data_IF_407484012132
#
_entry.id   IF_407484012132
#
_cell.length_a   1.000
_cell.length_b   1.000
_cell.length_c   1.000
_cell.angle_alpha   90.00
_cell.angle_beta   90.00
_cell.angle_gamma   90.00
#
_symmetry.space_group_name_H-M   'P 1'
#
loop_
_entity.id
_entity.type
_entity.pdbx_description
1 polymer ?
#
# COMPACT_ATOMS: atom_id res chain seq x y z
N UNK A 1 30.79 12.40 18.15
CA UNK A 1 29.34 12.09 17.95
C UNK A 1 28.63 13.13 16.87
N UNK A 2 29.45 12.55 15.58
CA UNK A 2 28.92 13.29 14.68
C UNK A 2 29.27 12.28 13.22
N UNK A 3 29.47 11.40 13.52
CA UNK A 3 29.49 10.58 12.19
C UNK A 3 28.06 9.93 12.08
N UNK A 4 27.07 10.28 12.36
CA UNK A 4 25.75 9.65 12.41
C UNK A 4 25.00 10.49 11.78
N UNK A 5 25.46 11.84 11.80
CA UNK A 5 24.74 12.95 10.88
C UNK A 5 24.97 13.23 9.42
N UNK A 6 26.38 12.63 9.38
CA UNK A 6 26.73 12.91 8.49
C UNK A 6 26.33 11.62 7.05
N UNK A 7 26.15 10.51 7.54
CA UNK A 7 25.26 9.72 6.97
C UNK A 7 24.16 9.92 6.60
N UNK A 8 23.56 10.13 7.34
CA UNK A 8 21.78 10.35 7.35
C UNK A 8 21.71 11.32 6.40
N UNK A 9 22.46 12.61 6.21
CA UNK A 9 22.34 13.19 5.24
C UNK A 9 22.83 13.43 3.86
N UNK A 10 23.90 12.79 3.80
CA UNK A 10 24.06 11.66 2.41
C UNK A 10 22.97 10.49 1.58
N UNK A 11 22.76 10.05 2.70
CA UNK A 11 21.56 9.13 2.51
C UNK A 11 19.86 10.08 1.79
N UNK A 12 19.92 11.54 2.10
CA UNK A 12 18.91 11.73 1.97
C UNK A 12 19.38 12.58 0.63
N UNK A 13 20.29 13.05 0.60
CA UNK A 13 20.95 14.02 -0.90
C UNK A 13 20.86 12.69 -1.57
N UNK A 14 20.95 11.60 -1.77
CA UNK A 14 21.01 10.44 -3.25
C UNK A 14 19.18 10.10 -3.01
N UNK A 15 18.99 10.01 -2.20
CA UNK A 15 17.55 9.59 -2.45
C UNK A 15 16.82 10.95 -3.08
N UNK A 16 16.97 12.02 -2.69
CA UNK A 16 16.17 13.50 -3.98
C UNK A 16 16.49 12.80 -5.19
N UNK A 17 18.13 12.70 -5.39
CA UNK A 17 18.46 12.55 -7.02
C UNK A 17 17.99 11.26 -7.82
N UNK A 18 17.80 10.91 -6.68
CA UNK A 18 16.97 9.44 -7.17
C UNK A 18 15.38 9.43 -7.68
N UNK A 19 14.90 9.74 -6.59
CA UNK A 19 13.14 10.09 -7.15
C UNK A 19 13.32 11.26 -8.10
N UNK A 20 13.73 12.03 -8.16
CA UNK A 20 13.90 13.10 -10.06
C UNK A 20 14.03 11.62 -11.08
N UNK A 21 15.15 11.40 -11.03
CA UNK A 21 15.17 9.99 -12.25
C UNK A 21 14.11 9.25 -12.11
N UNK A 22 13.81 8.66 -10.83
CA UNK A 22 12.72 7.58 -10.95
C UNK A 22 11.61 8.00 -12.16
N UNK A 23 11.47 9.48 -11.44
CA UNK A 23 10.09 10.26 -11.65
C UNK A 23 10.37 10.02 -13.16
N UNK A 24 11.50 10.81 -13.84
CA UNK A 24 11.19 10.39 -15.14
C UNK A 24 11.22 9.24 -16.01
N UNK A 25 11.98 8.13 -15.26
CA UNK A 25 12.12 6.96 -16.01
C UNK A 25 10.55 5.87 -16.00
N UNK A 26 10.15 6.14 -15.02
CA UNK A 26 8.57 5.12 -14.49
C UNK A 26 7.77 6.34 -15.36
N UNK A 27 7.35 7.42 -15.71
CA UNK A 27 7.07 8.25 -16.72
C UNK A 27 7.11 7.94 -18.12
N UNK A 28 7.99 7.69 -18.63
CA UNK A 28 8.94 7.36 -20.08
C UNK A 28 8.39 5.26 -20.12
N UNK A 29 8.50 4.56 -18.91
CA UNK A 29 7.83 3.83 -18.67
C UNK A 29 6.30 3.38 -19.07
N UNK A 30 5.72 4.11 -18.24
CA UNK A 30 4.10 3.99 -18.85
C UNK A 30 3.92 4.80 -19.86
N UNK A 31 4.20 6.31 -20.63
CA UNK A 31 4.01 6.37 -21.80
C UNK A 31 4.05 5.36 -22.83
N UNK A 32 4.79 4.63 -22.77
CA UNK A 32 5.29 3.71 -23.83
C UNK A 32 4.18 2.61 -23.61
N UNK A 33 4.13 2.43 -22.40
CA UNK A 33 2.97 1.21 -22.03
C UNK A 33 1.85 1.41 -22.48
N UNK A 34 1.11 2.94 -21.71
CA UNK A 34 -0.30 3.46 -22.74
C UNK A 34 -0.07 3.29 -24.07
N UNK A 35 1.14 4.04 -24.52
CA UNK A 35 0.87 4.03 -26.50
C UNK A 35 1.05 2.28 -26.87
N UNK A 36 1.24 1.45 -26.30
CA UNK A 36 1.40 0.07 -27.06
C UNK A 36 -0.17 -0.20 -26.82
N UNK A 37 -1.24 -0.20 -25.54
CA UNK A 37 -1.98 -0.52 -25.29
C UNK A 37 -3.32 0.32 -26.38
N UNK A 38 -3.19 1.77 -26.88
CA UNK A 38 -4.27 2.44 -27.69
C UNK A 38 -3.84 1.91 -29.07
N UNK A 39 -2.36 1.53 -29.63
CA UNK A 39 -2.35 1.30 -30.85
C UNK A 39 -2.72 -0.31 -31.24
N UNK A 40 -2.84 -1.39 -29.92
CA UNK A 40 -3.57 -2.77 -30.05
C UNK A 40 -5.02 -2.09 -29.70
N UNK A 41 -5.92 -1.45 -29.45
CA UNK A 41 -6.61 -1.10 -29.46
C UNK A 41 -7.40 -0.40 -30.60
N UNK A 42 -6.86 0.41 -31.53
CA UNK A 42 -6.86 0.41 -32.89
C UNK A 42 -7.25 -0.14 -33.52
N UNK A 43 -5.66 -1.40 -33.53
CA UNK A 43 -5.30 -1.98 -35.18
C UNK A 43 -6.97 -3.14 -35.03
N UNK A 44 -7.40 -3.51 -36.01
CA UNK A 44 -8.69 -4.33 -36.35
C UNK A 44 -7.86 -5.27 -37.52
N UNK A 45 -7.78 -6.59 -36.62
CA UNK A 45 -7.65 -7.69 -37.62
C UNK A 45 -6.28 -8.31 -37.32
N UNK A 46 -6.31 -7.87 -38.88
CA UNK A 46 -4.67 -8.34 -39.97
C UNK A 46 -3.23 -7.32 -39.09
N UNK A 47 -3.72 -6.23 -38.54
CA UNK A 47 -2.87 -5.36 -38.46
C UNK A 47 -2.29 -5.18 -36.91
N UNK A 48 -3.13 -6.17 -36.47
CA UNK A 48 -1.94 -6.30 -35.38
C UNK A 48 -0.47 -7.01 -35.20
N UNK A 49 0.11 -7.30 -36.57
CA UNK A 49 0.71 -7.75 -36.71
C UNK A 49 2.33 -6.85 -36.84
N UNK A 50 1.46 -5.85 -37.17
CA UNK A 50 2.25 -4.22 -37.86
C UNK A 50 2.35 -3.20 -36.39
N UNK A 51 1.86 -3.74 -35.05
CA UNK A 51 2.32 -3.23 -33.73
C UNK A 51 3.68 -3.89 -32.97
N UNK A 52 4.64 -2.45 -32.97
CA UNK A 52 5.94 -3.21 -32.59
C UNK A 52 6.36 -3.28 -31.27
N UNK A 53 6.60 -4.24 -31.03
CA UNK A 53 6.91 -4.68 -29.62
C UNK A 53 8.15 -4.28 -28.55
N UNK A 54 8.58 -3.52 -29.75
CA UNK A 54 10.25 -3.02 -29.54
C UNK A 54 9.57 -1.92 -28.48
N UNK A 55 8.50 -1.28 -28.41
CA UNK A 55 7.70 -0.27 -27.48
C UNK A 55 7.70 -0.94 -25.87
N UNK A 56 7.28 -2.51 -25.69
CA UNK A 56 7.31 -2.93 -24.73
C UNK A 56 8.75 -3.32 -24.09
N UNK A 57 9.88 -3.25 -25.14
CA UNK A 57 11.54 -3.59 -24.65
C UNK A 57 11.56 -2.23 -23.93
N UNK A 58 11.30 -1.62 -24.67
CA UNK A 58 11.83 0.17 -23.96
C UNK A 58 11.05 0.16 -22.52
N UNK A 59 10.01 -0.20 -22.59
CA UNK A 59 9.14 0.17 -21.34
C UNK A 59 9.79 -0.41 -19.96
N UNK A 60 9.96 -1.88 -20.39
CA UNK A 60 10.49 -2.73 -19.47
C UNK A 60 12.37 -2.31 -18.96
N UNK A 61 13.06 -1.92 -20.27
CA UNK A 61 14.43 -1.67 -19.81
C UNK A 61 14.28 -0.15 -19.30
N UNK A 62 13.50 0.67 -18.77
CA UNK A 62 12.78 2.00 -18.26
C UNK A 62 12.82 1.40 -16.77
N UNK A 63 11.72 0.48 -16.47
CA UNK A 63 11.97 -0.20 -15.51
C UNK A 63 12.51 -0.35 -14.55
N UNK A 64 13.50 -1.34 -15.33
CA UNK A 64 14.98 -2.07 -14.54
C UNK A 64 15.81 -1.27 -14.71
N UNK A 65 16.48 -0.17 -15.34
CA UNK A 65 17.01 1.16 -15.05
C UNK A 65 16.18 1.79 -13.23
N UNK A 66 15.15 1.62 -13.12
CA UNK A 66 14.81 2.80 -12.00
C UNK A 66 14.82 1.44 -10.93
N UNK A 67 14.91 -0.37 -11.49
CA UNK A 67 15.33 -0.97 -10.32
C UNK A 67 17.10 -0.81 -9.61
N UNK A 68 17.63 -0.62 -10.94
CA UNK A 68 19.30 -0.49 -10.35
C UNK A 68 19.65 0.43 -9.69
N UNK A 69 18.70 2.08 -10.21
CA UNK A 69 18.80 2.97 -9.08
C UNK A 69 18.51 2.78 -7.63
N UNK A 70 17.00 2.11 -7.48
CA UNK A 70 16.52 1.87 -6.29
C UNK A 70 17.73 0.76 -5.20
N UNK A 71 17.87 0.18 -6.06
CA UNK A 71 19.54 -1.00 -5.20
C UNK A 71 20.27 0.23 -5.10
N UNK A 72 21.11 0.77 -5.57
CA UNK A 72 21.98 1.40 -5.67
C UNK A 72 21.83 2.66 -4.19
N UNK A 73 20.86 2.91 -4.19
CA UNK A 73 20.46 4.10 -2.72
C UNK A 73 19.74 3.28 -1.49
N UNK A 74 20.09 1.51 -1.64
CA UNK A 74 20.15 0.75 -0.69
C UNK A 74 18.28 0.58 -0.27
N UNK A 75 17.37 0.35 -1.00
CA UNK A 75 16.08 0.60 -1.01
C UNK A 75 14.98 -0.34 -1.62
N UNK A 76 15.90 -1.90 -1.10
CA UNK A 76 15.35 -2.98 -1.36
C UNK A 76 13.53 -3.75 -1.74
N UNK A 77 13.14 -2.83 -0.96
CA UNK A 77 11.51 -2.79 -0.88
C UNK A 77 11.05 -2.16 -2.00
N UNK A 78 11.38 -0.69 -2.18
CA UNK A 78 11.27 -0.20 -4.00
C UNK A 78 12.01 -1.05 -4.62
N UNK A 79 12.83 -1.34 -4.67
CA UNK A 79 13.14 -2.15 -5.90
C UNK A 79 12.93 -4.03 -6.05
N UNK A 80 12.44 -4.48 -4.85
CA UNK A 80 11.46 -5.39 -4.93
C UNK A 80 9.51 -5.33 -5.78
N UNK A 81 9.29 -3.99 -5.33
CA UNK A 81 8.09 -3.87 -6.30
C UNK A 81 7.98 -3.61 -7.76
N UNK A 82 8.87 -3.22 -8.19
CA UNK A 82 9.86 -2.28 -9.52
C UNK A 82 9.94 -3.87 -10.13
N UNK A 83 10.96 -5.04 -9.42
CA UNK A 83 10.96 -6.14 -9.93
C UNK A 83 9.63 -6.95 -10.78
N UNK A 84 8.96 -6.73 -9.37
CA UNK A 84 7.84 -7.39 -9.92
C UNK A 84 6.68 -6.84 -11.16
N UNK A 85 6.71 -5.70 -11.09
CA UNK A 85 6.19 -4.38 -12.77
C UNK A 85 6.87 -5.07 -14.02
N UNK A 86 8.54 -4.84 -13.51
CA UNK A 86 9.23 -5.67 -15.02
C UNK A 86 8.92 -7.04 -15.23
N UNK A 87 8.66 -7.74 -13.89
CA UNK A 87 8.10 -9.52 -14.53
C UNK A 87 7.19 -9.14 -15.00
N UNK A 88 5.93 -8.62 -14.92
CA UNK A 88 5.09 -8.39 -15.60
C UNK A 88 5.11 -7.85 -17.25
N UNK A 89 5.83 -7.05 -17.50
CA UNK A 89 6.00 -6.54 -18.37
C UNK A 89 6.62 -7.06 -19.30
N UNK A 90 7.51 -8.34 -18.53
CA UNK A 90 8.47 -9.10 -19.47
C UNK A 90 7.58 -10.19 -20.25
N UNK A 91 6.56 -10.27 -19.13
CA UNK A 91 4.92 -11.20 -19.74
C UNK A 91 4.64 -10.47 -21.07
N UNK A 92 4.53 -9.37 -20.99
CA UNK A 92 4.03 -8.64 -22.05
C UNK A 92 4.68 -8.65 -23.24
N UNK A 93 6.24 -8.65 -23.03
CA UNK A 93 7.31 -8.85 -24.23
C UNK A 93 7.03 -9.84 -24.92
N UNK A 94 6.70 -11.21 -23.89
CA UNK A 94 7.04 -12.51 -24.28
C UNK A 94 5.66 -12.57 -25.29
N UNK A 95 4.29 -12.00 -25.00
CA UNK A 95 3.02 -12.16 -25.23
C UNK A 95 2.55 -11.23 -25.63
N UNK A 96 2.44 -9.93 -26.37
CA UNK A 96 2.09 -8.64 -26.24
C UNK A 96 0.31 -8.55 -26.35
N UNK A 97 -0.14 -9.75 -27.28
CA UNK A 97 -1.08 -9.65 -27.13
C UNK A 97 -2.52 -9.94 -26.07
N UNK A 98 -1.30 -10.07 -24.56
CA UNK A 98 -1.78 -10.59 -23.35
C UNK A 98 -2.03 -8.70 -22.53
N UNK A 99 -1.39 -8.47 -23.16
CA UNK A 99 -1.62 -6.52 -22.77
C UNK A 99 -3.11 -6.13 -22.58
N UNK A 100 -3.17 -6.11 -21.20
CA UNK A 100 -4.76 -5.43 -21.15
C UNK A 100 -4.59 -3.93 -20.22
N UNK A 101 -5.31 -3.40 -20.13
CA UNK A 101 -5.55 -2.01 -19.46
C UNK A 101 -5.55 -2.26 -17.67
N UNK A 102 -5.44 -3.50 -17.19
CA UNK A 102 -5.42 -4.09 -15.36
C UNK A 102 -4.10 -4.05 -15.24
N UNK A 103 -3.50 -4.81 -16.64
CA UNK A 103 -1.98 -4.94 -16.27
C UNK A 103 -0.89 -3.29 -16.16
N UNK A 104 -1.74 -2.20 -17.05
CA UNK A 104 -1.21 -1.55 -17.38
C UNK A 104 -0.88 -0.61 -16.59
N UNK A 105 -2.57 -0.28 -15.50
CA UNK A 105 -3.56 0.42 -14.78
C UNK A 105 -2.47 0.00 -13.46
N UNK A 106 -2.10 -1.49 -12.93
CA UNK A 106 -1.93 -1.94 -12.14
C UNK A 106 0.08 -1.44 -11.75
N UNK A 107 0.67 -1.43 -12.85
CA UNK A 107 2.03 -1.03 -13.09
C UNK A 107 1.70 0.56 -12.43
N UNK A 108 1.20 1.26 -12.68
CA UNK A 108 1.28 2.69 -12.92
C UNK A 108 0.64 3.02 -11.33
N UNK A 109 0.08 2.33 -11.14
CA UNK A 109 -0.58 2.53 -9.01
C UNK A 109 0.75 2.04 -8.33
N UNK A 110 1.36 1.25 -8.72
CA UNK A 110 2.77 0.85 -7.53
C UNK A 110 3.45 1.61 -7.89
N UNK A 111 4.15 2.11 -9.24
CA UNK A 111 4.74 3.18 -9.05
C UNK A 111 4.49 4.20 -8.90
N UNK A 112 2.92 5.31 -8.71
CA UNK A 112 2.89 6.02 -8.17
C UNK A 112 2.60 5.90 -6.13
N UNK A 113 2.38 4.45 -6.19
CA UNK A 113 2.69 4.35 -4.83
C UNK A 113 3.77 4.45 -4.10
N UNK A 114 5.04 3.99 -4.84
CA UNK A 114 6.58 3.95 -4.82
C UNK A 114 6.73 5.24 -4.81
N UNK A 115 6.60 6.62 -5.42
CA UNK A 115 7.06 7.68 -5.40
C UNK A 115 6.27 7.95 -4.51
N UNK A 116 4.73 8.43 -4.00
CA UNK A 116 4.58 9.39 -3.15
C UNK A 116 5.55 8.24 -1.62
N UNK A 117 5.65 7.59 -1.13
CA UNK A 117 5.97 6.54 -0.41
C UNK A 117 7.77 7.63 -0.45
N UNK A 118 8.55 7.26 -1.29
CA UNK A 118 10.08 7.75 -1.43
C UNK A 118 9.85 9.47 -0.92
N UNK A 119 8.80 10.24 -1.49
CA UNK A 119 8.25 11.29 -1.10
C UNK A 119 8.65 11.61 0.30
N UNK A 120 7.02 11.15 1.10
CA UNK A 120 7.03 11.04 1.69
C UNK A 120 8.02 10.70 3.51
N UNK A 121 9.30 9.62 2.62
CA UNK A 121 10.58 9.54 3.48
C UNK A 121 11.16 10.29 3.25
N UNK A 122 11.67 11.13 2.26
CA UNK A 122 12.34 11.92 2.20
C UNK A 122 12.29 13.70 2.86
N UNK A 123 10.39 13.40 3.18
CA UNK A 123 10.28 14.95 3.97
C UNK A 123 10.54 14.35 5.65
N UNK A 124 11.42 13.25 6.05
CA UNK A 124 11.58 12.71 7.49
C UNK A 124 10.02 12.07 8.16
N UNK A 125 9.03 11.98 7.08
CA UNK A 125 7.74 11.62 7.91
C UNK A 125 7.82 10.27 7.93
N UNK A 126 6.81 9.31 9.62
CA UNK A 126 7.38 7.96 9.35
C UNK A 126 6.58 7.20 8.74
N UNK A 127 7.47 6.37 7.89
CA UNK A 127 6.66 5.61 7.13
C UNK A 127 6.86 4.26 6.89
N UNK A 128 6.26 3.20 6.50
CA UNK A 128 6.37 2.17 6.41
C UNK A 128 5.92 1.18 5.22
N UNK A 129 7.03 0.61 4.82
CA UNK A 129 6.91 0.22 3.15
C UNK A 129 5.97 -0.89 2.93
N UNK A 130 5.22 -1.71 4.21
CA UNK A 130 3.87 -2.35 3.96
C UNK A 130 2.97 -1.60 3.91
N UNK A 131 2.81 -0.47 3.78
CA UNK A 131 1.63 0.52 3.00
C UNK A 131 1.50 0.25 1.74
N UNK A 132 2.80 -0.45 0.93
CA UNK A 132 2.56 -0.54 -0.23
C UNK A 132 2.18 -1.69 -0.94
N UNK A 133 1.67 -2.39 0.01
CA UNK A 133 1.48 -4.05 -0.15
C UNK A 133 0.13 -4.12 -0.97
N UNK A 134 -0.98 -3.18 -0.69
CA UNK A 134 -2.21 -3.17 -1.47
C UNK A 134 -1.97 -2.97 -3.18
N UNK A 135 -1.38 -2.49 -3.49
CA UNK A 135 -0.67 -2.62 -4.74
C UNK A 135 -0.47 -2.86 -5.30
N UNK A 136 0.59 -3.70 -4.87
CA UNK A 136 1.59 -4.63 -4.86
C UNK A 136 1.28 -5.93 -4.76
N UNK A 137 0.20 -6.43 -4.19
CA UNK A 137 -0.21 -7.16 -4.20
C UNK A 137 -1.17 -7.60 -5.42
N UNK A 138 -1.61 -6.73 -6.04
CA UNK A 138 -2.13 -6.82 -7.78
C UNK A 138 -1.14 -7.37 -8.54
N UNK A 139 0.19 -6.46 -8.65
CA UNK A 139 1.09 -7.14 -9.43
C UNK A 139 1.33 -8.58 -9.03
N UNK A 140 1.82 -8.71 -7.66
CA UNK A 140 1.97 -10.46 -7.65
C UNK A 140 0.84 -11.21 -8.09
N UNK A 141 -0.37 -10.91 -8.08
CA UNK A 141 -1.62 -11.60 -8.44
C UNK A 141 -1.43 -12.33 -10.12
N UNK A 142 -1.31 -11.03 -10.54
CA UNK A 142 -0.78 -10.63 -12.23
C UNK A 142 0.32 -11.73 -13.13
N UNK A 143 1.21 -11.52 -11.64
CA UNK A 143 2.16 -12.38 -12.14
C UNK A 143 1.82 -13.95 -11.89
N UNK A 144 0.75 -14.22 -11.15
CA UNK A 144 0.59 -15.87 -10.87
C UNK A 144 2.02 -16.05 -9.59
N UNK A 145 2.13 -14.99 -8.61
CA UNK A 145 2.99 -15.44 -7.86
C UNK A 145 3.03 -16.51 -6.82
N UNK A 146 3.97 -17.40 -6.25
CA UNK A 146 3.61 -18.43 -5.53
C UNK A 146 3.69 -17.68 -3.85
N UNK A 147 4.38 -16.87 -4.08
CA UNK A 147 4.04 -15.86 -2.21
C UNK A 147 3.65 -14.78 -2.66
N UNK A 148 2.58 -14.56 -1.75
CA UNK A 148 2.06 -13.31 -1.72
C UNK A 148 1.90 -12.91 -0.18
N UNK A 149 2.75 -11.75 0.44
CA UNK A 149 2.43 -12.27 2.05
C UNK A 149 2.98 -10.38 2.43
N UNK A 150 2.85 -9.91 3.66
CA UNK A 150 3.00 -8.29 3.45
C UNK A 150 4.35 -8.01 4.65
N UNK A 151 4.81 -9.40 4.85
CA UNK A 151 6.08 -9.70 5.58
C UNK A 151 7.10 -9.58 5.02
N UNK A 152 7.21 -9.57 3.38
CA UNK A 152 8.01 -9.57 2.48
C UNK A 152 8.50 -7.82 2.33
N UNK A 153 7.73 -7.11 2.23
CA UNK A 153 7.83 -5.47 2.29
C UNK A 153 8.28 -4.65 3.90
N UNK A 154 8.47 -5.43 4.54
CA UNK A 154 9.22 -5.35 6.00
C UNK A 154 10.34 -5.12 6.49
N UNK A 155 11.32 -4.40 6.37
CA UNK A 155 12.83 -4.23 6.44
C UNK A 155 13.34 -4.36 7.57
N UNK A 156 12.80 -5.57 7.87
CA UNK A 156 13.87 -5.93 9.25
C UNK A 156 14.83 -7.12 9.26
N UNK A 157 16.14 -7.10 9.83
CA UNK A 157 16.86 -8.20 10.14
C UNK A 157 16.34 -9.16 10.69
N UNK A 158 15.99 -10.59 10.04
CA UNK A 158 15.13 -11.37 10.78
C UNK A 158 15.89 -12.54 10.75
N UNK A 159 16.92 -12.48 11.52
CA UNK A 159 18.03 -14.26 11.60
C UNK A 159 17.29 -14.60 13.07
N UNK A 160 17.33 -15.83 12.70
CA UNK A 160 16.36 -16.39 14.10
C UNK A 160 17.37 -16.63 15.45
N UNK A 161 16.74 -15.44 16.30
CA UNK A 161 17.53 -15.22 17.95
C UNK A 161 16.44 -16.32 18.51
N UNK A 162 17.45 -16.72 19.61
CA UNK A 162 17.03 -17.60 20.62
C UNK A 162 15.71 -16.74 21.54
N UNK A 163 14.40 -17.53 21.45
CA UNK A 163 13.63 -16.62 22.64
C UNK A 163 13.46 -17.20 23.74
N UNK A 164 13.54 -16.45 24.74
CA UNK A 164 13.53 -17.41 26.31
C UNK A 164 12.30 -18.16 26.51
N UNK A 165 12.08 -19.09 26.93
CA UNK A 165 11.03 -19.62 27.57
C UNK A 165 10.76 -18.88 29.16
N UNK A 166 8.89 -18.20 28.85
CA UNK A 166 8.28 -17.33 29.71
C UNK A 166 7.25 -18.51 30.12
N UNK A 167 6.74 -19.47 29.94
CA UNK A 167 5.53 -20.41 30.13
C UNK A 167 5.52 -21.19 31.02
N UNK A 168 6.22 -21.42 31.00
CA UNK A 168 6.79 -23.20 32.16
C UNK A 168 6.02 -23.97 31.41
N UNK A 169 5.70 -24.07 30.11
CA UNK A 169 4.89 -25.06 29.95
C UNK A 169 5.18 -26.73 30.15
N UNK A 170 4.58 -27.57 30.51
CA UNK A 170 5.14 -28.76 30.31
C UNK A 170 5.31 -29.30 28.33
N UNK A 171 6.33 -29.90 28.77
CA UNK A 171 7.17 -30.57 27.28
C UNK A 171 6.18 -31.34 26.89
N UNK A 172 5.66 -31.09 25.54
CA UNK A 172 4.36 -32.81 24.74
C UNK A 172 5.17 -32.21 23.28
N UNK A 173 5.73 -34.08 22.60
CA UNK A 173 6.04 -34.16 21.43
C UNK A 173 5.31 -33.65 20.59
N UNK A 174 5.81 -32.98 18.94
CA UNK A 174 5.21 -33.32 17.89
C UNK A 174 4.49 -35.26 17.63
N UNK A 175 3.19 -35.18 18.12
CA UNK A 175 2.45 -36.62 17.86
C UNK A 175 0.91 -36.01 17.27
N UNK A 176 0.50 -37.68 17.41
CA UNK A 176 -1.12 -37.83 16.34
C UNK A 176 -1.94 -36.54 17.49
N UNK A 177 -1.77 -36.63 18.69
CA UNK A 177 -2.87 -36.08 19.81
C UNK A 177 -2.38 -34.42 19.65
N UNK A 178 -1.27 -34.09 19.57
CA UNK A 178 -1.40 -32.71 19.14
C UNK A 178 -1.49 -32.11 18.18
N UNK A 179 -1.37 -33.17 16.94
CA UNK A 179 -2.15 -32.53 16.28
C UNK A 179 -3.26 -32.68 15.49
N UNK A 180 -4.00 -33.24 16.79
CA UNK A 180 -5.88 -33.47 16.89
C UNK A 180 -6.27 -32.12 17.82
N UNK A 181 -5.25 -31.59 18.66
CA UNK A 181 -5.14 -30.38 19.26
C UNK A 181 -5.35 -29.41 18.95
N UNK A 182 -4.35 -29.07 17.43
CA UNK A 182 -4.27 -27.64 17.03
C UNK A 182 -5.05 -28.00 15.96
N UNK A 183 -5.12 -28.95 14.86
CA UNK A 183 -6.30 -29.38 14.24
C UNK A 183 -7.51 -28.32 14.17
N UNK A 184 -8.57 -28.86 16.12
CA UNK A 184 -9.39 -28.72 15.98
C UNK A 184 -9.62 -27.47 16.31
N UNK A 185 -8.57 -26.77 17.50
CA UNK A 185 -8.32 -25.19 17.75
C UNK A 185 -8.26 -24.18 16.83
N UNK A 186 -7.37 -24.28 15.52
CA UNK A 186 -7.36 -23.96 14.33
C UNK A 186 -8.51 -23.75 13.77
N UNK A 187 -9.39 -24.56 13.37
CA UNK A 187 -10.35 -24.93 12.99
C UNK A 187 -11.43 -23.99 13.75
N UNK A 188 -11.78 -24.13 15.06
CA UNK A 188 -12.67 -23.31 15.83
C UNK A 188 -12.23 -21.37 15.41
N UNK A 189 -10.61 -21.71 15.90
CA UNK A 189 -10.42 -20.09 15.35
C UNK A 189 -10.59 -19.46 13.95
N UNK A 190 -10.50 -20.29 12.84
CA UNK A 190 -10.99 -19.49 11.37
C UNK A 190 -12.13 -19.64 11.26
N UNK A 191 -13.17 -20.37 12.12
CA UNK A 191 -14.54 -20.49 11.73
C UNK A 191 -15.36 -19.21 12.83
N UNK A 192 -15.13 -19.18 13.66
CA UNK A 192 -15.72 -18.37 15.05
C UNK A 192 -14.46 -17.26 16.04
N UNK A 193 -13.36 -17.01 15.29
CA UNK A 193 -12.68 -16.04 16.02
C UNK A 193 -12.84 -16.07 17.04
N UNK A 194 -12.53 -17.15 18.10
CA UNK A 194 -12.63 -17.26 19.50
C UNK A 194 -11.18 -17.41 20.00
N UNK A 195 -11.51 -16.12 20.87
CA UNK A 195 -9.94 -16.38 21.65
C UNK A 195 -9.26 -17.33 22.49
N UNK A 196 -10.68 -18.29 22.87
CA UNK A 196 -9.94 -19.29 23.49
C UNK A 196 -9.39 -20.60 22.87
N UNK A 197 -9.56 -20.29 21.61
CA UNK A 197 -8.90 -21.55 20.63
C UNK A 197 -7.61 -20.98 20.03
N UNK A 198 -7.34 -19.42 20.21
CA UNK A 198 -5.95 -18.96 20.10
C UNK A 198 -4.86 -18.97 21.10
N UNK A 199 -5.46 -19.14 22.24
CA UNK A 199 -4.92 -19.57 23.72
C UNK A 199 -5.15 -20.96 23.98
N UNK A 200 -5.24 -21.86 23.42
CA UNK A 200 -5.05 -23.44 23.43
C UNK A 200 -3.58 -23.62 22.53
N UNK A 201 -3.93 -23.21 21.25
CA UNK A 201 -3.05 -22.73 19.88
C UNK A 201 -1.50 -22.52 20.76
N UNK A 202 -1.67 -20.98 21.54
CA UNK A 202 -0.56 -20.40 21.91
C UNK A 202 0.16 -21.38 23.27
N UNK A 203 -0.66 -22.24 23.96
CA UNK A 203 -0.44 -23.10 25.10
C UNK A 203 0.22 -24.50 24.22
N UNK A 204 -0.19 -24.80 23.22
CA UNK A 204 0.37 -25.71 22.46
C UNK A 204 1.18 -25.53 21.54
N UNK A 205 1.47 -24.58 20.86
CA UNK A 205 3.16 -24.43 20.19
C UNK A 205 3.93 -24.09 21.44
N UNK A 206 4.04 -23.67 22.57
CA UNK A 206 4.60 -23.46 23.89
C UNK A 206 5.11 -24.84 24.43
N UNK A 207 3.96 -25.99 24.38
CA UNK A 207 4.68 -27.23 24.87
C UNK A 207 5.61 -27.78 23.79
N UNK A 208 5.17 -27.62 22.77
CA UNK A 208 6.23 -28.26 21.10
C UNK A 208 7.55 -27.52 21.67
N UNK A 209 7.95 -26.33 22.06
CA UNK A 209 8.86 -25.61 21.92
C UNK A 209 9.96 -26.06 23.07
N UNK A 210 9.22 -26.48 24.37
CA UNK A 210 9.88 -27.65 25.64
C UNK A 210 10.27 -28.70 24.82
N UNK A 211 9.89 -29.29 24.33
CA UNK A 211 9.74 -30.71 23.55
C UNK A 211 11.36 -30.91 22.31
N UNK A 212 11.32 -29.24 21.48
CA UNK A 212 11.89 -29.02 20.73
C UNK A 212 13.46 -29.62 21.07
N UNK A 213 14.36 -30.53 19.56
CA UNK A 213 15.36 -30.96 20.17
C UNK A 213 16.57 -29.73 19.98
N UNK A 214 15.97 -28.94 18.78
CA UNK A 214 17.09 -28.05 18.99
C UNK A 214 17.00 -26.52 19.01
N UNK A 215 17.63 -25.64 19.61
CA UNK A 215 17.00 -23.93 19.42
C UNK A 215 16.51 -23.82 18.19
N UNK A 216 17.13 -23.95 17.17
CA UNK A 216 15.80 -23.22 16.05
C UNK A 216 14.93 -23.76 15.93
N UNK A 217 14.18 -25.10 16.15
CA UNK A 217 13.06 -25.63 16.28
C UNK A 217 12.42 -24.88 17.15
N UNK A 218 13.30 -24.67 18.86
CA UNK A 218 12.42 -24.51 20.28
C UNK A 218 11.84 -22.91 19.58
N UNK A 219 12.66 -21.96 18.80
CA UNK A 219 12.51 -20.47 18.94
C UNK A 219 11.05 -20.34 17.81
N UNK A 220 10.92 -21.29 16.84
CA UNK A 220 9.60 -21.49 15.70
C UNK A 220 8.56 -21.26 17.00
N UNK A 221 8.66 -23.10 17.72
CA UNK A 221 7.63 -22.77 18.04
C UNK A 221 7.01 -21.42 19.35
N UNK A 222 8.34 -20.84 19.51
CA UNK A 222 7.93 -19.88 20.32
C UNK A 222 7.61 -18.46 19.86
N UNK A 223 8.06 -18.38 18.58
CA UNK A 223 7.26 -17.43 17.77
C UNK A 223 5.89 -17.76 17.15
N UNK A 224 5.43 -18.99 16.92
CA UNK A 224 4.13 -19.57 16.91
C UNK A 224 3.22 -19.22 18.01
N UNK A 225 3.51 -19.25 19.56
CA UNK A 225 2.97 -19.66 20.95
C UNK A 225 3.04 -17.59 20.44
N UNK A 226 3.68 -16.83 20.63
CA UNK A 226 3.44 -15.78 20.70
C UNK A 226 2.18 -15.04 19.86
N UNK A 227 2.43 -15.33 18.53
CA UNK A 227 1.41 -14.98 17.53
C UNK A 227 0.03 -15.44 18.03
N UNK A 228 -0.34 -16.88 18.11
CA UNK A 228 -1.73 -16.87 19.09
C UNK A 228 -1.75 -16.20 19.94
N UNK A 229 -0.89 -15.62 21.42
CA UNK A 229 -1.04 -14.81 22.02
C UNK A 229 -1.55 -13.68 21.91
N UNK A 230 -0.57 -13.16 20.92
CA UNK A 230 -1.25 -11.76 19.97
C UNK A 230 -2.82 -11.71 19.62
N UNK A 231 -2.89 -13.05 18.74
CA UNK A 231 -4.56 -13.21 18.36
C UNK A 231 -5.83 -13.61 19.50
N UNK A 232 -5.05 -13.82 20.44
CA UNK A 232 -6.37 -14.47 21.36
C UNK A 232 -6.46 -13.11 22.57
N UNK A 233 -5.20 -12.13 22.60
CA UNK A 233 -5.70 -10.86 22.83
C UNK A 233 -6.09 -9.48 22.06
N UNK A 234 -6.45 -9.91 20.95
CA UNK A 234 -7.34 -9.22 19.83
C UNK A 234 -6.02 -7.87 19.05
N UNK A 235 -5.40 -8.19 19.23
CA UNK A 235 -4.18 -7.23 18.74
C UNK A 235 -4.07 -7.53 17.05
N UNK A 236 -4.46 -8.67 16.97
CA UNK A 236 -4.13 -9.09 14.83
C UNK A 236 -5.74 -9.16 14.60
N UNK A 237 -5.87 -8.10 13.56
CA UNK A 237 -6.94 -8.47 12.78
C UNK A 237 -6.82 -9.61 11.85
N UNK A 238 -7.76 -10.42 12.07
CA UNK A 238 -7.98 -11.53 10.89
C UNK A 238 -8.40 -11.70 9.74
N UNK A 239 -7.37 -11.35 8.64
CA UNK A 239 -7.77 -11.87 7.53
C UNK A 239 -7.09 -12.63 7.28
N UNK A 240 -6.87 -12.94 5.62
CA UNK A 240 -6.38 -13.83 4.75
C UNK A 240 -5.21 -14.66 5.06
N UNK A 241 -4.01 -13.35 5.26
CA UNK A 241 -3.23 -13.91 5.22
C UNK A 241 -2.61 -14.13 6.41
N UNK A 242 -3.02 -13.40 7.86
CA UNK A 242 -2.94 -14.22 8.97
C UNK A 242 -3.39 -15.70 8.94
N UNK A 243 -4.80 -15.70 8.64
CA UNK A 243 -5.10 -17.29 8.68
C UNK A 243 -4.27 -17.91 8.05
N UNK A 244 -3.75 -18.06 6.77
CA UNK A 244 -2.61 -18.81 5.86
C UNK A 244 -1.44 -18.86 6.58
N UNK A 245 -0.65 -18.02 7.71
CA UNK A 245 0.42 -17.96 8.25
C UNK A 245 -0.36 -18.78 9.49
N UNK A 246 -1.33 -18.84 10.04
CA UNK A 246 -1.82 -20.07 11.56
C UNK A 246 -1.79 -21.34 10.46
N UNK A 247 -2.11 -21.39 9.37
CA UNK A 247 -2.48 -22.77 8.35
C UNK A 247 -0.97 -23.55 8.15
N UNK A 248 -0.06 -22.60 8.05
CA UNK A 248 1.46 -23.04 8.20
C UNK A 248 2.06 -23.19 9.09
N UNK A 249 1.81 -22.93 10.24
CA UNK A 249 1.72 -23.34 11.78
C UNK A 249 1.79 -25.00 11.72
N UNK A 250 0.55 -25.34 11.38
CA UNK A 250 0.07 -26.69 11.48
C UNK A 250 0.37 -27.48 10.21
N UNK A 251 0.73 -26.81 9.20
CA UNK A 251 1.72 -27.67 8.21
C UNK A 251 2.73 -27.76 8.32
N UNK A 252 3.04 -27.14 9.68
CA UNK A 252 5.27 -27.55 9.92
C UNK A 252 5.16 -28.48 10.88
N UNK A 253 3.79 -28.84 11.65
CA UNK A 253 3.83 -29.61 12.89
C UNK A 253 3.42 -30.96 12.16
N UNK A 254 2.37 -30.85 11.19
CA UNK A 254 2.55 -31.74 10.35
C UNK A 254 4.02 -32.90 9.25
N UNK A 255 4.95 -31.82 9.03
CA UNK A 255 6.13 -32.49 8.33
C UNK A 255 7.16 -32.94 9.57
N UNK A 256 7.11 -32.13 10.56
CA UNK A 256 7.75 -32.48 12.23
C UNK A 256 7.22 -34.12 12.28
N UNK A 257 5.95 -34.69 12.62
CA UNK A 257 5.31 -35.39 12.65
C UNK A 257 5.82 -37.15 11.62
N UNK A 258 6.07 -36.43 10.38
CA UNK A 258 6.69 -37.11 9.83
C UNK A 258 8.12 -37.40 9.57
N UNK A 259 8.91 -37.12 10.15
CA UNK A 259 10.13 -36.84 10.98
C UNK A 259 11.02 -36.05 9.29
N UNK A 260 10.71 -34.69 9.13
CA UNK A 260 11.51 -33.44 8.68
C UNK A 260 11.77 -32.88 9.74
N UNK A 261 13.46 -32.49 9.44
CA UNK A 261 14.00 -32.14 10.72
C UNK A 261 14.20 -30.70 9.83
N UNK A 262 13.34 -30.01 8.96
CA UNK A 262 13.61 -28.65 8.29
C UNK A 262 12.86 -27.88 8.92
N UNK A 263 12.58 -26.55 9.53
CA UNK A 263 11.91 -25.68 9.91
C UNK A 263 11.56 -24.59 8.67
N UNK A 264 10.68 -24.34 8.40
CA UNK A 264 10.66 -22.73 7.24
C UNK A 264 10.94 -21.84 8.06
N UNK A 265 12.20 -20.75 7.50
CA UNK A 265 12.57 -19.84 7.82
C UNK A 265 11.48 -18.59 7.41
N UNK A 266 10.53 -18.95 5.78
CA UNK A 266 9.42 -17.86 6.08
C UNK A 266 8.43 -17.90 7.13
N UNK A 267 8.32 -18.96 7.25
CA UNK A 267 7.29 -19.19 8.62
C UNK A 267 7.79 -18.70 9.53
N UNK A 268 8.87 -18.67 10.08
CA UNK A 268 9.55 -17.90 11.11
C UNK A 268 9.19 -15.98 11.16
N UNK A 269 9.68 -15.85 10.09
CA UNK A 269 9.75 -14.58 9.39
C UNK A 269 8.36 -13.94 9.35
N UNK A 270 7.36 -14.76 8.95
CA UNK A 270 5.86 -14.03 9.01
C UNK A 270 5.30 -14.32 10.53
N UNK A 271 5.68 -15.22 11.07
CA UNK A 271 4.98 -15.35 12.69
C UNK A 271 5.75 -13.96 13.81
N UNK A 272 7.21 -13.77 13.24
CA UNK A 272 7.75 -12.25 13.77
C UNK A 272 7.18 -11.14 13.08
N UNK A 273 6.56 -10.88 11.80
CA UNK A 273 5.89 -9.76 11.25
C UNK A 273 4.70 -8.94 12.08
N UNK A 274 3.81 -10.74 12.35
CA UNK A 274 3.03 -9.97 13.17
C UNK A 274 2.93 -10.10 14.75
N UNK A 275 4.07 -10.49 15.75
CA UNK A 275 4.23 -10.35 16.67
C UNK A 275 5.01 -8.45 16.47
N UNK A 276 5.67 -8.01 15.31
CA UNK A 276 5.99 -7.20 15.76
C UNK A 276 5.23 -5.86 15.49
N UNK A 277 3.90 -6.09 14.71
CA UNK A 277 2.81 -5.50 14.64
C UNK A 277 1.66 -5.82 16.05
N UNK A 278 1.88 -6.27 17.24
CA UNK A 278 1.27 -7.07 18.22
C UNK A 278 2.05 -5.95 19.33
N UNK A 279 1.36 -4.65 20.04
CA UNK A 279 1.59 -4.22 20.91
C UNK A 279 0.26 -4.37 22.21
N UNK A 280 0.42 -5.01 23.03
CA UNK A 280 -0.99 -5.09 24.31
C UNK A 280 -0.51 -3.82 25.30
N UNK A 281 -1.75 -3.48 25.63
CA UNK A 281 -2.09 -2.04 25.83
C UNK A 281 -1.14 -2.28 27.61
N UNK A 282 -0.46 -1.37 28.11
CA UNK A 282 0.24 -1.40 29.56
C UNK A 282 -0.74 -2.34 30.48
N UNK A 283 0.20 -3.00 31.20
CA UNK A 283 -0.91 -4.06 32.00
C UNK A 283 -1.36 -5.25 31.70
N UNK A 284 -1.70 -4.90 29.94
CA UNK A 284 -2.12 -6.41 29.84
C UNK A 284 -1.15 -7.37 29.81
N UNK A 285 -1.32 -8.75 30.08
CA UNK A 285 -0.05 -9.82 30.16
C UNK A 285 0.02 -10.64 29.23
N UNK A 286 0.95 -10.31 28.36
CA UNK A 286 1.68 -10.89 27.08
C UNK A 286 3.20 -11.73 27.54
N UNK A 287 3.21 -12.76 27.95
CA UNK A 287 4.61 -12.51 28.14
C UNK A 287 5.35 -13.41 27.39
N UNK A 288 5.10 -14.66 26.24
CA UNK A 288 5.68 -14.82 24.99
C UNK A 288 5.94 -13.29 24.05
N UNK A 289 4.62 -13.11 23.63
CA UNK A 289 4.87 -11.72 23.19
C UNK A 289 6.09 -10.50 23.39
N UNK A 290 6.16 -10.21 24.44
CA UNK A 290 7.08 -9.61 25.35
C UNK A 290 8.54 -10.34 25.25
N UNK A 291 8.77 -11.30 25.49
CA UNK A 291 9.55 -12.13 25.03
C UNK A 291 10.66 -12.31 23.37
N UNK A 292 9.57 -12.38 22.34
CA UNK A 292 10.16 -12.10 21.29
C UNK A 292 10.35 -10.67 20.90
N UNK A 293 9.29 -9.62 21.47
CA UNK A 293 9.61 -8.34 21.32
C UNK A 293 11.20 -7.85 21.62
N UNK A 294 11.99 -8.29 23.07
CA UNK A 294 13.17 -8.26 23.50
C UNK A 294 14.05 -8.82 22.80
N UNK A 295 13.94 -10.07 22.23
CA UNK A 295 14.84 -11.42 21.54
C UNK A 295 15.08 -10.21 20.41
N UNK A 296 14.21 -9.62 19.30
CA UNK A 296 14.33 -9.00 18.39
C UNK A 296 14.66 -7.69 18.34
N UNK A 297 14.29 -6.78 19.44
CA UNK A 297 14.66 -5.41 19.39
C UNK A 297 13.65 -4.69 19.13
N UNK A 298 12.52 -5.35 19.06
CA UNK A 298 11.01 -4.79 18.44
C UNK A 298 10.88 -3.49 19.52
N UNK A 299 10.46 -2.18 18.43
CA UNK A 299 9.53 -0.99 18.71
C UNK A 299 8.60 -1.19 18.96
N UNK A 300 8.01 -0.54 18.95
CA UNK A 300 6.35 -0.02 18.49
C UNK A 300 5.93 0.93 16.80
N UNK A 301 5.25 -0.23 16.22
CA UNK A 301 5.39 0.82 15.09
C UNK A 301 4.07 1.66 14.98
N UNK A 302 3.78 2.43 14.54
CA UNK A 302 2.33 2.88 13.88
C UNK A 302 1.92 2.11 13.26
N UNK A 303 0.45 1.50 13.56
CA UNK A 303 -0.57 0.24 12.90
C UNK A 303 -0.53 1.08 11.49
N UNK A 304 -0.42 0.25 10.71
CA UNK A 304 -0.74 0.96 8.83
C UNK A 304 -1.50 -0.40 8.04
N UNK A 305 -2.66 -0.30 8.27
CA UNK A 305 -3.84 -0.89 7.13
C UNK A 305 -2.96 -1.82 5.95
N UNK A 306 -2.15 -3.21 5.88
CA UNK A 306 -2.04 -2.90 4.34
C UNK A 306 -2.71 -3.53 3.58
N UNK A 307 -3.77 -3.65 3.99
CA UNK A 307 -4.99 -4.25 2.94
C UNK A 307 -5.31 -3.12 2.28
N UNK A 308 -5.28 -1.63 2.84
CA UNK A 308 -5.48 -0.50 1.81
C UNK A 308 -4.63 0.46 1.09
N UNK A 309 -4.74 0.44 0.05
CA UNK A 309 -3.78 1.77 -0.47
C UNK A 309 -3.64 2.68 0.60
N UNK A 310 -2.25 2.90 1.01
CA UNK A 310 -1.80 3.78 1.88
C UNK A 310 -1.38 4.83 1.45
N UNK A 311 -0.60 4.69 0.03
CA UNK A 311 0.18 5.56 -0.79
C UNK A 311 -0.48 5.64 -2.09
N UNK A 312 0.01 6.84 -2.88
CA UNK A 312 -0.54 6.68 -4.31
C UNK A 312 -1.89 7.21 -4.69
N UNK A 313 -2.63 7.60 -3.63
CA UNK A 313 -4.33 7.37 -3.88
C UNK A 313 -4.92 8.55 -4.63
N UNK A 314 -3.47 9.84 -4.70
CA UNK A 314 -3.74 10.38 -6.04
C UNK A 314 -2.91 10.86 -7.11
N UNK A 315 -3.26 10.90 -8.37
CA UNK A 315 -2.05 11.22 -9.00
C UNK A 315 -1.60 12.78 -9.19
N UNK A 316 -0.47 13.42 -8.89
CA UNK A 316 0.25 14.40 -9.01
C UNK A 316 -0.49 15.26 -9.96
N UNK A 317 -0.58 14.94 -11.55
CA UNK A 317 -1.29 15.32 -12.42
C UNK A 317 -2.42 16.15 -12.20
N UNK A 318 -3.65 14.49 -11.90
CA UNK A 318 -4.85 14.97 -11.55
C UNK A 318 -5.31 16.31 -10.13
N UNK A 319 -4.44 16.12 -9.60
CA UNK A 319 -4.07 17.12 -8.65
C UNK A 319 -3.74 18.70 -8.70
N UNK A 320 -3.04 18.85 -9.57
CA UNK A 320 -2.62 20.05 -10.28
C UNK A 320 -3.50 19.88 -11.76
N UNK A 321 -4.42 19.22 -11.91
CA UNK A 321 -5.64 19.71 -12.95
C UNK A 321 -6.45 20.51 -12.22
N UNK A 322 -6.41 19.17 -11.20
CA UNK A 322 -8.05 19.52 -10.49
C UNK A 322 -8.29 20.99 -9.49
N UNK A 323 -6.43 21.50 -9.07
CA UNK A 323 -6.70 22.37 -8.65
C UNK A 323 -6.89 23.69 -9.86
N UNK A 324 -6.23 23.81 -10.97
CA UNK A 324 -6.32 24.63 -12.23
C UNK A 324 -7.66 24.90 -12.25
N UNK A 325 -8.53 23.91 -12.40
CA UNK A 325 -10.08 23.39 -12.27
C UNK A 325 -11.01 24.16 -11.44
N UNK A 326 -10.65 24.09 -10.18
CA UNK A 326 -11.35 24.56 -8.69
C UNK A 326 -10.61 26.21 -9.02
N UNK A 327 -9.68 26.51 -9.19
CA UNK A 327 -9.16 28.12 -9.50
C UNK A 327 -10.27 28.42 -10.67
N UNK A 328 -10.06 28.38 -11.77
CA UNK A 328 -11.64 28.18 -12.69
C UNK A 328 -12.68 28.86 -12.58
N UNK A 329 -13.36 27.95 -11.42
CA UNK A 329 -14.62 27.33 -10.88
C UNK A 329 -14.41 28.76 -10.06
N UNK A 330 -13.60 29.55 -9.26
CA UNK A 330 -13.50 30.52 -8.14
C UNK A 330 -13.71 31.55 -8.90
N UNK A 331 -13.09 32.19 -9.98
CA UNK A 331 -13.18 32.95 -11.33
C UNK A 331 -14.24 32.90 -11.45
N UNK A 332 -14.58 31.87 -12.10
CA UNK A 332 -15.98 32.03 -13.39
C UNK A 332 -17.10 32.39 -11.89
N UNK A 333 -17.07 32.11 -10.50
CA UNK A 333 -18.34 32.26 -9.61
C UNK A 333 -18.31 33.99 -8.84
N UNK A 334 -16.98 34.20 -9.07
CA UNK A 334 -16.85 35.68 -8.75
C UNK A 334 -17.20 36.40 -9.56
N UNK A 335 -17.16 35.99 -10.56
CA UNK A 335 -18.10 36.76 -12.24
C UNK A 335 -19.49 36.78 -12.20
N UNK A 336 -19.78 35.89 -11.66
CA UNK A 336 -21.56 36.06 -11.58
C UNK A 336 -21.79 36.26 -10.78
N UNK A 337 -20.90 36.88 -9.54
CA UNK A 337 -21.58 37.09 -8.36
C UNK A 337 -21.93 38.68 -8.66
N UNK A 338 -21.42 39.46 -10.38
CA UNK A 338 -21.84 40.70 -10.06
C UNK A 338 -22.81 40.84 -10.69
N UNK A 339 -23.01 41.87 -10.78
CA UNK A 339 -24.64 42.42 -11.44
C UNK A 339 -23.99 42.60 -13.40
N UNK A 340 -22.80 42.93 -13.16
CA UNK A 340 -22.54 43.80 -14.52
C UNK A 340 -22.17 42.17 -15.50
N UNK A 341 -21.92 41.08 -15.03
CA UNK A 341 -21.71 39.87 -15.93
C UNK A 341 -23.47 39.44 -16.56
N UNK A 342 -24.59 39.83 -16.10
CA UNK A 342 -25.61 39.38 -16.54
C UNK A 342 -26.58 41.06 -17.68
N UNK A 343 -25.49 41.93 -18.19
CA UNK A 343 -25.45 43.10 -19.03
C UNK A 343 -25.18 42.63 -20.34
N UNK A 344 -24.37 41.75 -20.83
CA UNK A 344 -23.60 41.65 -22.03
C UNK A 344 -23.90 40.17 -22.30
N UNK A 345 -25.05 40.00 -23.19
CA UNK A 345 -25.17 38.45 -23.55
C UNK A 345 -24.40 37.87 -23.97
N UNK A 346 -23.44 38.14 -24.43
CA UNK A 346 -22.19 37.82 -25.62
C UNK A 346 -20.90 37.79 -24.62
N UNK A 347 -21.18 38.12 -23.21
CA UNK A 347 -19.64 37.90 -22.46
C UNK A 347 -20.13 36.47 -21.57
N UNK A 348 -21.24 35.75 -21.93
CA UNK A 348 -21.23 34.39 -21.31
C UNK A 348 -19.95 33.75 -20.61
N UNK A 349 -19.98 34.03 -18.96
CA UNK A 349 -19.10 33.05 -18.32
C UNK A 349 -19.55 31.73 -18.74
N UNK A 350 -18.74 30.80 -19.23
CA UNK A 350 -18.78 29.29 -19.44
C UNK A 350 -19.15 28.42 -17.91
N UNK A 351 -20.04 28.73 -17.20
CA UNK A 351 -19.86 28.43 -15.52
C UNK A 351 -20.42 26.77 -15.49
N UNK A 352 -21.58 26.55 -16.42
CA UNK A 352 -21.32 25.44 -16.10
C UNK A 352 -20.45 23.99 -17.28
N UNK A 353 -20.14 24.91 -17.98
CA UNK A 353 -18.74 24.06 -18.39
C UNK A 353 -17.48 23.76 -17.21
N UNK A 354 -17.24 24.94 -16.99
CA UNK A 354 -16.53 24.70 -15.91
C UNK A 354 -16.74 24.18 -14.37
N UNK A 355 -17.79 24.52 -13.96
CA UNK A 355 -18.07 23.65 -12.96
C UNK A 355 -18.17 21.95 -13.26
N UNK A 356 -18.69 21.70 -14.29
CA UNK A 356 -18.94 20.27 -15.18
C UNK A 356 -17.16 19.85 -14.83
N UNK A 357 -16.19 20.06 -15.74
CA UNK A 357 -15.09 19.80 -15.28
C UNK A 357 -14.32 19.72 -13.39
N UNK A 358 -15.07 20.98 -13.05
CA UNK A 358 -14.64 20.08 -11.55
C UNK A 358 -15.16 19.08 -10.95
N UNK A 359 -16.59 18.96 -11.18
CA UNK A 359 -17.23 17.90 -10.91
C UNK A 359 -16.28 16.62 -11.19
N UNK A 360 -16.67 16.68 -12.25
CA UNK A 360 -15.39 15.37 -12.79
C UNK A 360 -14.45 15.52 -12.09
N UNK A 361 -13.83 16.45 -12.08
CA UNK A 361 -12.39 15.98 -10.94
C UNK A 361 -12.31 15.44 -9.70
N UNK A 362 -13.42 16.53 -9.51
CA UNK A 362 -13.75 15.86 -7.75
C UNK A 362 -14.35 14.65 -7.42
N UNK A 363 -14.47 14.17 -8.37
CA UNK A 363 -16.01 12.86 -8.02
C UNK A 363 -14.92 11.60 -8.44
N UNK A 364 -13.44 12.47 -9.17
CA UNK A 364 -12.24 10.69 -9.47
C UNK A 364 -10.97 10.74 -8.32
N UNK A 365 -11.01 11.94 -7.57
CA UNK A 365 -10.31 12.18 -6.28
C UNK A 365 -10.73 11.59 -5.30
N UNK A 366 -11.96 11.87 -5.17
CA UNK A 366 -12.43 11.69 -3.56
C UNK A 366 -13.81 10.62 -3.82
N UNK A 367 -13.71 9.66 -2.91
CA UNK A 367 -14.45 8.87 -3.46
C UNK A 367 -15.94 9.20 -3.06
N UNK A 368 -16.09 9.68 -2.18
CA UNK A 368 -17.69 10.81 -1.80
C UNK A 368 -17.66 12.07 -2.55
N UNK A 369 -17.21 12.40 -3.31
CA UNK A 369 -16.61 13.58 -4.49
C UNK A 369 -18.04 13.82 -5.25
N UNK A 370 -18.89 12.39 -5.21
CA UNK A 370 -19.93 13.01 -6.69
C UNK A 370 -21.29 13.59 -5.75
N UNK A 371 -21.15 13.96 -4.62
CA UNK A 371 -22.21 14.59 -3.93
C UNK A 371 -22.02 15.75 -4.05
N UNK A 372 -21.09 16.12 -3.69
CA UNK A 372 -20.07 17.89 -3.51
C UNK A 372 -20.10 18.06 -5.14
N UNK A 373 -19.84 17.44 -6.37
CA UNK A 373 -20.25 18.19 -7.52
C UNK A 373 -21.27 17.52 -8.38
N UNK A 374 -22.19 16.93 -7.42
CA UNK A 374 -23.54 17.27 -7.85
C UNK A 374 -24.07 18.29 -7.34
N UNK A 375 -23.57 19.12 -6.19
CA UNK A 375 -24.36 20.05 -5.61
C UNK A 375 -23.55 21.86 -6.08
N UNK A 376 -22.42 21.63 -6.56
CA UNK A 376 -21.69 22.92 -7.50
C UNK A 376 -22.43 23.03 -8.72
N UNK A 377 -22.48 21.36 -9.12
CA UNK A 377 -22.96 21.84 -10.79
C UNK A 377 -24.66 21.99 -10.67
N UNK A 378 -25.47 21.85 -9.53
CA UNK A 378 -27.15 22.22 -9.51
C UNK A 378 -27.35 23.81 -8.96
N UNK A 379 -26.05 24.31 -8.25
CA UNK A 379 -25.82 25.79 -7.93
C UNK A 379 -25.61 26.43 -9.03
N UNK A 380 -24.43 26.02 -10.25
CA UNK A 380 -24.37 26.38 -11.50
C UNK A 380 -25.71 26.74 -12.07
N UNK A 381 -26.22 25.98 -12.76
CA UNK A 381 -27.56 25.48 -13.32
C UNK A 381 -28.64 26.08 -12.45
N UNK A 382 -29.13 26.97 -11.12
CA UNK A 382 -29.66 27.35 -11.08
C UNK A 382 -29.45 28.76 -11.47
N UNK A 383 -28.01 29.17 -11.42
CA UNK A 383 -27.61 30.52 -11.69
C UNK A 383 -28.35 30.94 -13.00
N UNK A 384 -27.62 30.14 -13.98
CA UNK A 384 -27.53 30.36 -15.21
C UNK A 384 -29.16 30.51 -16.01
N UNK A 385 -30.16 29.62 -15.50
CA UNK A 385 -31.20 29.55 -15.46
C UNK A 385 -32.23 31.01 -15.04
N UNK A 386 -31.60 31.02 -13.61
CA UNK A 386 -32.47 32.32 -13.42
C UNK A 386 -32.03 33.62 -14.30
N UNK A 387 -30.67 33.43 -14.80
CA UNK A 387 -30.14 34.82 -15.51
C UNK A 387 -30.01 35.98 -14.76
N UNK A 388 -29.67 36.22 -13.44
CA UNK A 388 -28.93 36.68 -12.17
C UNK A 388 -28.17 36.56 -11.24
N UNK A 389 -27.42 36.88 -10.73
CA UNK A 389 -26.46 36.81 -9.54
C UNK A 389 -27.04 35.91 -9.10
N UNK A 390 -26.07 35.29 -8.32
CA UNK A 390 -26.87 33.95 -7.07
C UNK A 390 -27.56 34.81 -5.73
N UNK A 391 -28.30 34.57 -5.15
CA UNK A 391 -28.65 35.12 -3.89
C UNK A 391 -27.41 35.29 -3.12
N UNK A 392 -27.52 35.85 -1.77
CA UNK A 392 -26.35 36.12 -0.43
C UNK A 392 -26.07 34.46 -0.33
N UNK A 393 -27.07 33.90 0.27
CA UNK A 393 -26.96 32.56 0.84
C UNK A 393 -26.09 31.21 -0.05
N UNK A 394 -26.41 31.24 -1.15
CA UNK A 394 -26.31 30.27 -2.63
C UNK A 394 -24.62 30.72 -2.36
N UNK A 395 -24.58 32.14 -2.77
CA UNK A 395 -23.31 32.80 -3.01
C UNK A 395 -22.30 32.37 -2.50
N UNK A 396 -22.35 32.86 -1.08
CA UNK A 396 -21.41 32.13 -0.05
C UNK A 396 -20.99 30.98 -0.17
N UNK A 397 -22.64 30.05 -0.14
CA UNK A 397 -22.19 28.43 0.04
C UNK A 397 -21.48 27.93 -0.75
N UNK A 398 -21.54 28.01 -2.06
CA UNK A 398 -20.39 27.72 -3.45
C UNK A 398 -19.02 28.65 -2.94
N UNK A 399 -18.75 29.87 -2.79
CA UNK A 399 -17.58 30.13 -2.75
C UNK A 399 -16.63 29.12 -1.57
N UNK A 400 -17.19 29.26 -0.13
CA UNK A 400 -17.13 28.37 0.77
C UNK A 400 -16.59 27.23 0.49
N UNK A 401 -17.68 26.31 0.01
CA UNK A 401 -17.19 25.28 -0.83
C UNK A 401 -15.92 25.15 -1.95
N UNK A 402 -15.88 26.07 -2.60
CA UNK A 402 -14.99 25.93 -3.51
C UNK A 402 -13.38 26.33 -2.95
N UNK A 403 -13.02 27.21 -1.62
CA UNK A 403 -12.39 27.46 -0.99
C UNK A 403 -11.61 26.28 0.05
N UNK A 404 -12.82 25.58 0.08
CA UNK A 404 -12.58 24.34 1.63
C UNK A 404 -11.95 23.35 0.22
N UNK A 405 -12.42 23.16 -0.98
CA UNK A 405 -11.45 22.30 -2.02
C UNK A 405 -10.27 22.72 -2.57
N UNK A 406 -9.93 24.40 -2.36
CA UNK A 406 -9.03 24.74 -2.60
C UNK A 406 -8.26 24.31 -1.31
N UNK A 407 -8.32 24.28 -0.72
CA UNK A 407 -6.94 23.94 0.96
C UNK A 407 -7.40 22.62 0.82
N UNK A 408 -7.99 21.67 0.82
CA UNK A 408 -8.11 20.23 0.92
C UNK A 408 -7.11 19.65 -0.32
N UNK A 409 -6.81 20.73 -1.59
CA UNK A 409 -6.27 20.05 -2.40
C UNK A 409 -4.86 21.08 -1.92
N UNK A 410 -4.82 21.54 -1.75
CA UNK A 410 -3.15 21.99 -0.67
C UNK A 410 -2.64 21.13 0.08
N UNK A 411 -3.64 21.03 1.03
CA UNK A 411 -2.79 19.71 1.76
C UNK A 411 -2.49 18.67 1.38
N UNK A 412 -3.11 17.98 0.48
CA UNK A 412 -2.77 16.96 -0.86
C UNK A 412 -1.29 17.46 -1.64
N UNK A 413 -1.09 18.62 -1.82
CA UNK A 413 0.04 19.43 -2.37
C UNK A 413 0.91 19.64 -1.30
N UNK A 414 0.47 20.14 -0.26
CA UNK A 414 1.31 20.89 0.68
C UNK A 414 1.93 19.46 1.68
N UNK A 415 1.82 18.61 1.60
CA UNK A 415 2.32 16.66 1.49
C UNK A 415 3.72 16.95 0.96
N UNK A 416 3.25 17.56 -0.61
CA UNK A 416 4.33 16.95 -1.55
C UNK A 416 5.42 18.15 -1.77
N UNK A 417 5.13 19.92 -1.34
CA UNK A 417 5.91 20.80 -2.29
C UNK A 417 6.61 21.66 -0.09
N UNK A 418 6.59 20.68 0.74
CA UNK A 418 7.02 21.35 1.73
C UNK A 418 8.78 21.33 1.89
N UNK A 419 9.82 21.44 1.08
CA UNK A 419 10.69 21.58 0.83
C UNK A 419 11.30 21.68 -0.81
N UNK A 420 10.83 22.60 -1.39
CA UNK A 420 11.57 23.30 -2.25
C UNK A 420 11.84 24.65 -2.82
N UNK A 421 12.12 25.26 -0.75
CA UNK A 421 12.51 26.89 -0.72
C UNK A 421 13.13 26.65 0.68
N UNK A 422 14.07 26.02 0.35
CA UNK A 422 15.24 26.74 1.72
C UNK A 422 16.68 25.94 1.20
#
# INVERSE_FOLDING_TARGET
MDLHHTAVTDDLSALAWVLEELRKTLEAAHKSLRRYLREVGAAEGSDLDDVQPAVLRTARQHIHQSVGALELVNLPEGALLLRSAEQLVQRFVARPQRLDAAGVEAIEKVSQALLDYLVQKLAGKPVQAVGLFAQWRVLLELNSAERIHPADLWPHDWRLREVPDTTGSVAHRADAAMLASIERALLALMRQNTPAAAVALSRDCASLAQAAAGAEEATLWRLASAFFQAWSLGLLLPDMFLKRTASRVMAQLRSRIKGDEEFSERLAQDLLFYCARAWPQPGTPAPMLAAVHAAYDLAPLVPVDYNTPLYGRSDPAQVQQTRKRVKAAKDAWSQVSSPEAFRDPHRGVPLLDVFTLVGESISRLYDDGGQLARALNAAATTVVRANRPPGPELGMEVATSLLYLEAALDEVGADRSGHADH
#
